data_IF_613105427817
#
_entry.id   IF_613105427817
#
_cell.length_a   1.000
_cell.length_b   1.000
_cell.length_c   1.000
_cell.angle_alpha   90.00
_cell.angle_beta   90.00
_cell.angle_gamma   90.00
#
_symmetry.space_group_name_H-M   'P 1'
#
loop_
_entity.id
_entity.type
_entity.pdbx_description
1 polymer ?
#
# COMPACT_ATOMS: atom_id res chain seq x y z
N UNK A 1 23.82 -34.28 4.45
CA UNK A 1 23.11 -33.44 5.35
C UNK A 1 21.57 -32.99 4.74
N UNK A 2 20.69 -33.74 5.03
CA UNK A 2 19.54 -33.33 4.20
C UNK A 2 18.91 -32.27 4.60
N UNK A 3 19.44 -31.75 6.25
CA UNK A 3 18.74 -30.69 6.57
C UNK A 3 18.97 -29.31 5.95
N UNK A 4 20.63 -29.14 5.17
CA UNK A 4 20.58 -27.91 4.28
C UNK A 4 19.39 -27.71 3.29
N UNK A 5 18.95 -28.83 2.65
CA UNK A 5 18.18 -28.61 1.71
C UNK A 5 16.76 -27.61 1.77
N UNK A 6 16.74 -28.25 3.49
CA UNK A 6 15.03 -27.26 3.93
C UNK A 6 15.61 -25.99 3.60
N UNK A 7 16.48 -25.40 4.32
CA UNK A 7 17.02 -23.79 4.49
C UNK A 7 16.84 -22.91 3.11
N UNK A 8 17.16 -23.26 1.87
CA UNK A 8 17.00 -22.82 1.06
C UNK A 8 15.81 -22.61 0.35
N UNK A 9 14.73 -23.50 0.52
CA UNK A 9 13.58 -23.49 -0.11
C UNK A 9 12.81 -22.58 1.10
N UNK A 10 12.92 -22.66 2.00
CA UNK A 10 12.25 -21.84 3.24
C UNK A 10 12.80 -20.65 2.67
N UNK A 11 13.73 -20.07 2.63
CA UNK A 11 13.99 -19.06 2.58
C UNK A 11 13.52 -17.96 1.20
N UNK A 12 13.26 -19.08 0.14
CA UNK A 12 12.82 -18.74 -1.25
C UNK A 12 11.38 -18.77 -0.52
N UNK A 13 10.58 -19.22 -0.11
CA UNK A 13 9.13 -18.68 0.37
C UNK A 13 8.90 -17.50 1.04
N UNK A 14 9.93 -16.74 2.13
CA UNK A 14 10.24 -15.70 2.59
C UNK A 14 10.45 -14.79 2.11
N UNK A 15 11.44 -14.60 0.95
CA UNK A 15 11.51 -13.88 0.40
C UNK A 15 10.30 -13.29 -1.05
N UNK A 16 9.47 -14.65 -1.33
CA UNK A 16 8.71 -13.92 -1.68
C UNK A 16 7.61 -13.19 -0.96
N UNK A 17 7.14 -13.65 0.56
CA UNK A 17 6.05 -13.06 0.64
C UNK A 17 7.01 -11.64 1.31
N UNK A 18 7.97 -11.93 1.50
CA UNK A 18 8.60 -9.65 1.82
C UNK A 18 8.93 -9.34 0.94
N UNK A 19 8.69 -9.54 -0.34
CA UNK A 19 8.40 -8.85 -1.55
C UNK A 19 7.27 -8.40 -2.23
N UNK A 20 6.10 -8.59 -1.36
CA UNK A 20 5.31 -7.88 -1.89
C UNK A 20 5.16 -6.44 -1.12
N UNK A 21 4.70 -5.50 -1.55
CA UNK A 21 4.53 -4.09 -0.64
C UNK A 21 3.20 -4.06 0.04
N UNK A 22 2.96 -3.34 0.28
CA UNK A 22 2.32 -2.83 1.49
C UNK A 22 1.50 -1.33 1.79
N UNK A 23 0.56 -1.41 1.01
CA UNK A 23 -0.28 0.45 0.49
C UNK A 23 -1.14 0.21 1.28
N UNK A 24 -1.34 1.67 2.39
CA UNK A 24 -2.12 1.95 2.70
C UNK A 24 -3.03 3.32 2.29
N UNK A 25 -4.18 3.38 2.03
CA UNK A 25 -4.45 4.51 1.66
C UNK A 25 -5.61 4.92 3.10
N UNK A 26 -5.06 6.54 3.34
CA UNK A 26 -5.88 6.77 5.05
C UNK A 26 -6.93 7.73 4.15
N UNK A 27 -8.02 7.33 4.53
CA UNK A 27 -9.63 7.86 4.40
C UNK A 27 -10.49 8.54 4.61
N UNK A 28 -11.49 8.95 4.35
CA UNK A 28 -12.66 8.70 5.56
C UNK A 28 -14.17 8.71 4.12
N UNK A 29 -14.73 8.59 5.05
CA UNK A 29 -16.19 8.15 4.64
C UNK A 29 -16.81 9.61 3.73
N UNK A 30 -17.27 9.66 2.27
CA UNK A 30 -17.68 10.47 1.75
C UNK A 30 -16.56 10.94 0.60
N UNK A 31 -15.28 10.72 1.24
CA UNK A 31 -14.15 11.93 0.14
C UNK A 31 -13.96 11.26 -0.88
N UNK A 32 -14.50 11.84 -1.90
CA UNK A 32 -14.65 11.59 -3.42
C UNK A 32 -13.17 11.07 -3.77
N UNK A 33 -12.46 11.89 -3.37
CA UNK A 33 -10.81 11.65 -4.02
C UNK A 33 -10.16 10.57 -3.75
N UNK A 34 -10.87 10.25 -2.47
CA UNK A 34 -10.69 8.70 -1.56
C UNK A 34 -11.08 7.87 -2.25
N UNK A 35 -12.14 7.82 -3.02
CA UNK A 35 -12.59 6.90 -4.07
C UNK A 35 -11.63 7.08 -4.91
N UNK A 36 -11.71 7.95 -5.76
CA UNK A 36 -10.43 8.23 -6.60
C UNK A 36 -9.34 7.48 -6.93
N UNK A 37 -8.44 7.57 -5.81
CA UNK A 37 -7.34 7.12 -5.52
C UNK A 37 -7.07 5.39 -5.21
N UNK A 38 -8.67 5.25 -4.52
CA UNK A 38 -8.44 3.57 -4.55
C UNK A 38 -8.58 3.08 -6.10
N UNK A 39 -9.85 3.28 -7.09
CA UNK A 39 -9.78 3.11 -7.81
C UNK A 39 -8.59 2.95 -8.84
N UNK A 40 -7.79 4.24 -9.18
CA UNK A 40 -6.74 4.12 -9.97
C UNK A 40 -5.36 3.03 -9.15
N UNK A 41 -5.24 3.03 -7.88
CA UNK A 41 -4.65 1.79 -7.29
C UNK A 41 -5.02 0.42 -7.93
N UNK A 42 -6.13 -0.08 -7.74
CA UNK A 42 -6.52 -1.45 -8.15
C UNK A 42 -6.71 -1.09 -9.72
N UNK A 43 -7.03 -0.51 -10.35
CA UNK A 43 -7.05 -0.26 -12.10
C UNK A 43 -5.34 -0.59 -12.42
N UNK A 44 -4.25 -0.65 -11.12
CA UNK A 44 -3.31 -0.11 -11.96
C UNK A 44 -2.28 -1.55 -12.53
N UNK A 45 -2.70 -2.77 -12.67
CA UNK A 45 -2.64 -3.70 -13.20
C UNK A 45 -1.37 -4.07 -12.57
N UNK A 46 -1.12 -4.14 -11.10
CA UNK A 46 -0.42 -4.75 -10.18
C UNK A 46 -1.03 -5.24 -8.95
N UNK A 47 -2.24 -5.46 -9.23
CA UNK A 47 -2.68 -5.80 -7.44
C UNK A 47 -1.56 -7.32 -6.99
N UNK A 48 -1.33 -8.35 -8.15
CA UNK A 48 -0.46 -9.47 -7.23
C UNK A 48 0.93 -8.92 -6.81
N UNK A 49 1.63 -7.84 -6.67
CA UNK A 49 2.32 -7.51 -5.89
C UNK A 49 2.18 -6.79 -4.58
N UNK A 50 1.17 -6.46 -4.45
CA UNK A 50 1.05 -5.31 -3.17
C UNK A 50 -0.24 -6.06 -2.26
N UNK A 51 -0.24 -5.84 -1.24
CA UNK A 51 -1.82 -5.73 -0.80
C UNK A 51 -2.10 -4.45 -0.41
N UNK A 52 -3.08 -4.40 0.06
CA UNK A 52 -4.13 -2.75 -0.15
C UNK A 52 -4.80 -2.94 1.09
N UNK A 53 -4.79 -1.96 2.01
CA UNK A 53 -5.59 -1.48 3.41
C UNK A 53 -5.80 -0.29 3.14
N UNK A 54 -7.34 -0.13 3.48
CA UNK A 54 -7.89 1.19 3.43
C UNK A 54 -7.96 1.52 4.81
N UNK A 55 -7.68 2.93 5.72
CA UNK A 55 -7.77 2.83 6.94
C UNK A 55 -8.80 4.09 7.18
N UNK A 56 -9.87 4.39 7.99
CA UNK A 56 -10.30 5.59 7.83
C UNK A 56 -9.93 6.05 9.16
N UNK A 57 -9.79 7.50 8.85
CA UNK A 57 -8.94 8.40 9.47
C UNK A 57 -9.64 8.86 10.99
N UNK A 58 -11.12 8.64 10.77
CA UNK A 58 -11.65 9.03 11.70
C UNK A 58 -12.09 7.85 12.83
N UNK A 59 -11.16 6.52 12.52
CA UNK A 59 -11.15 6.14 13.82
C UNK A 59 -10.40 5.88 14.88
N UNK A 60 -9.26 6.75 14.53
CA UNK A 60 -8.08 7.42 15.25
C UNK A 60 -7.82 8.67 15.42
N UNK A 61 -7.81 9.52 16.75
CA UNK A 61 -7.81 11.20 16.81
C UNK A 61 -6.48 11.28 16.14
N UNK A 62 -5.48 11.21 16.54
CA UNK A 62 -4.21 11.23 16.13
C UNK A 62 -4.11 10.98 14.53
N UNK A 63 -4.35 10.13 14.14
CA UNK A 63 -4.86 10.18 12.58
C UNK A 63 -5.73 10.86 11.44
N UNK A 64 -6.26 11.34 12.64
CA UNK A 64 -7.38 12.92 12.60
C UNK A 64 -6.77 13.90 12.07
N UNK A 65 -6.03 14.05 12.75
CA UNK A 65 -5.42 15.56 13.64
C UNK A 65 -4.33 15.70 12.25
N UNK A 66 -3.64 14.04 11.96
CA UNK A 66 -2.34 14.22 10.49
C UNK A 66 -2.97 14.26 9.80
N UNK A 67 -4.11 13.85 8.67
CA UNK A 67 -4.52 13.86 7.83
C UNK A 67 -5.60 14.75 7.14
N UNK A 68 -6.03 14.98 8.25
CA UNK A 68 -7.28 15.79 8.02
C UNK A 68 -7.67 16.05 6.62
N UNK A 69 -6.51 17.47 6.51
CA UNK A 69 -7.32 17.94 5.50
C UNK A 69 -5.91 17.54 3.89
N UNK A 70 -5.39 16.68 4.22
CA UNK A 70 -4.57 15.41 3.19
C UNK A 70 -5.34 14.47 2.62
N UNK A 71 -6.29 14.23 3.01
CA UNK A 71 -6.84 12.63 2.32
C UNK A 71 -6.98 12.98 0.78
N UNK A 72 -6.73 12.10 -0.03
CA UNK A 72 -6.07 10.60 0.24
C UNK A 72 -4.78 10.66 0.80
N UNK A 73 -4.36 10.30 1.58
CA UNK A 73 -3.17 9.51 1.95
C UNK A 73 -2.30 8.46 1.68
N UNK A 74 -1.40 8.15 0.84
CA UNK A 74 -1.31 6.61 0.39
C UNK A 74 0.25 6.39 0.73
N UNK A 75 0.46 5.24 1.56
CA UNK A 75 1.85 5.15 1.60
C UNK A 75 1.87 3.64 1.36
N UNK A 76 3.36 3.50 0.97
CA UNK A 76 4.10 2.32 0.65
C UNK A 76 5.07 1.53 1.24
N UNK A 77 4.98 0.19 1.83
CA UNK A 77 6.39 0.23 3.09
C UNK A 77 6.04 1.15 3.74
N UNK A 78 5.31 1.69 4.51
CA UNK A 78 5.34 2.72 5.77
C UNK A 78 5.41 4.07 4.94
N UNK A 79 6.17 4.71 3.90
CA UNK A 79 6.26 5.61 3.43
C UNK A 79 5.33 6.69 2.70
N UNK A 80 5.30 7.72 3.08
CA UNK A 80 4.08 8.31 2.42
C UNK A 80 4.44 8.70 0.95
N UNK A 81 3.66 8.59 -0.04
CA UNK A 81 4.17 8.81 -0.96
C UNK A 81 2.96 9.39 -2.21
N UNK A 82 2.06 9.49 -1.87
CA UNK A 82 0.76 10.43 -2.12
C UNK A 82 -0.23 10.91 -1.34
N UNK A 83 -0.61 12.41 -1.64
CA UNK A 83 -1.51 12.85 -0.71
C UNK A 83 -2.52 13.53 -1.96
N UNK A 84 -4.02 13.59 -1.91
CA UNK A 84 -4.78 13.82 -2.71
C UNK A 84 -5.41 13.29 -3.88
N UNK A 85 -4.10 12.99 -4.42
CA UNK A 85 -4.41 12.38 -5.59
C UNK A 85 -2.78 11.09 -6.27
N UNK A 86 -3.30 10.17 -6.59
CA UNK A 86 -2.51 8.82 -7.12
C UNK A 86 -2.12 9.50 -9.08
N UNK A 87 -0.53 9.34 -8.97
CA UNK A 87 -0.26 9.14 -10.32
C UNK A 87 0.16 7.63 -10.35
N UNK A 88 -0.84 7.67 -12.08
CA UNK A 88 -0.83 5.73 -11.78
C UNK A 88 1.17 5.40 -12.29
N UNK A 89 1.17 5.99 -12.86
CA UNK A 89 3.02 5.75 -13.32
C UNK A 89 3.85 5.63 -12.73
N UNK A 90 3.82 6.71 -11.32
CA UNK A 90 4.95 7.17 -10.40
C UNK A 90 4.30 5.69 -9.69
N UNK A 91 3.08 5.21 -9.04
CA UNK A 91 2.57 4.41 -8.89
C UNK A 91 2.71 2.53 -8.86
N UNK A 92 2.92 2.49 -10.11
CA UNK A 92 3.57 1.44 -10.66
C UNK A 92 4.62 1.46 -10.85
N UNK A 93 5.84 2.38 -10.82
CA UNK A 93 7.03 2.41 -10.76
C UNK A 93 7.17 2.06 -8.98
N UNK A 94 6.36 2.34 -8.47
CA UNK A 94 7.27 2.55 -6.79
C UNK A 94 6.79 0.89 -6.63
N UNK A 95 5.73 0.39 -7.01
CA UNK A 95 5.25 -1.48 -6.85
C UNK A 95 6.48 -2.24 -7.10
N UNK A 96 6.86 -1.73 -8.23
CA UNK A 96 8.08 -2.81 -8.84
C UNK A 96 9.40 -2.52 -8.89
N UNK A 97 9.75 -1.42 -8.06
CA UNK A 97 11.52 -1.16 -7.34
C UNK A 97 12.06 -2.52 -6.41
#
# INVERSE_FOLDING_TARGET
>A
MVGGLFIPFFLIIMQEVSSRRHVIIYSRPGCHLCDEAKATIQNAGCSDRFSLEEINIESDDELLRKYKYDIPVVTIDGVERFRHRVNVAEFIRLIHV
#
